data_IF_947770787688
#
_entry.id   IF_947770787688
#
_cell.length_a   1.000
_cell.length_b   1.000
_cell.length_c   1.000
_cell.angle_alpha   90.00
_cell.angle_beta   90.00
_cell.angle_gamma   90.00
#
_symmetry.space_group_name_H-M   'P 1'
#
loop_
_entity.id
_entity.type
_entity.pdbx_description
1 polymer ?
#
# COMPACT_ATOMS: atom_id res chain seq x y z
N UNK A 1 -7.69 7.86 10.47
CA UNK A 1 -7.28 6.23 10.15
C UNK A 1 -7.12 6.04 9.00
N UNK A 2 -6.14 5.36 8.20
CA UNK A 2 -6.93 4.82 6.61
C UNK A 2 -6.13 3.34 6.90
N UNK A 3 -6.84 2.51 6.28
CA UNK A 3 -6.82 1.07 6.80
C UNK A 3 -6.79 0.53 4.96
N UNK A 4 -6.20 -0.71 4.71
CA UNK A 4 -6.29 -1.75 3.75
C UNK A 4 -6.53 -2.73 4.05
N UNK A 5 -7.56 -3.39 2.85
CA UNK A 5 -8.23 -4.74 4.27
C UNK A 5 -8.16 -5.23 2.65
N UNK A 6 -7.33 -6.71 2.64
CA UNK A 6 -7.53 -7.60 1.59
C UNK A 6 -8.31 -8.20 2.07
N UNK A 7 -9.52 -8.93 0.75
CA UNK A 7 -10.50 -9.57 1.10
C UNK A 7 -10.83 -10.32 0.16
N UNK A 8 -11.04 -11.89 0.74
CA UNK A 8 -11.28 -12.67 -0.55
C UNK A 8 -12.50 -12.69 -1.33
N UNK A 9 -12.40 -12.51 -3.03
CA UNK A 9 -13.31 -11.84 -4.24
C UNK A 9 -14.83 -12.64 -3.47
N UNK A 10 -15.01 -13.45 -2.89
CA UNK A 10 -16.52 -14.51 -2.71
C UNK A 10 -17.32 -13.58 -1.80
N UNK A 11 -16.02 -12.96 -0.83
CA UNK A 11 -16.89 -12.39 0.48
C UNK A 11 -16.81 -10.66 0.68
N UNK A 12 -16.05 -9.87 -0.53
CA UNK A 12 -16.48 -8.98 -1.03
C UNK A 12 -17.40 -8.48 -0.87
N UNK A 13 -18.41 -7.92 -1.52
CA UNK A 13 -20.15 -7.88 -1.65
C UNK A 13 -20.00 -7.34 -0.33
N UNK A 14 -20.15 -8.81 0.43
CA UNK A 14 -20.86 -8.67 2.03
C UNK A 14 -20.06 -8.00 3.07
N UNK A 15 -18.72 -7.96 2.92
CA UNK A 15 -17.98 -6.62 3.77
C UNK A 15 -18.20 -5.56 3.59
N UNK A 16 -18.55 -5.24 1.88
CA UNK A 16 -18.65 -3.97 1.65
C UNK A 16 -20.01 -2.99 1.97
N UNK A 17 -20.98 -4.39 2.62
CA UNK A 17 -22.58 -3.90 2.93
C UNK A 17 -21.96 -4.18 4.43
N UNK A 18 -21.55 -4.71 4.92
CA UNK A 18 -21.38 -4.19 6.18
C UNK A 18 -20.87 -3.04 6.72
N UNK A 19 -19.59 -2.49 5.84
CA UNK A 19 -18.78 -1.76 5.87
C UNK A 19 -19.79 0.04 5.98
N UNK A 20 -20.21 -0.36 5.02
CA UNK A 20 -21.45 0.62 4.69
C UNK A 20 -22.24 1.12 5.21
N UNK A 21 -22.81 -0.01 6.37
CA UNK A 21 -23.66 0.34 7.25
C UNK A 21 -23.40 1.04 8.50
N UNK A 22 -21.70 1.40 8.45
CA UNK A 22 -21.10 2.31 9.71
C UNK A 22 -21.27 3.14 9.07
N UNK A 23 -22.07 4.93 9.63
CA UNK A 23 -22.00 6.38 9.25
C UNK A 23 -20.50 6.99 8.84
N UNK A 24 -19.78 6.25 10.09
CA UNK A 24 -18.49 6.78 10.25
C UNK A 24 -17.30 6.18 9.14
N UNK A 25 -17.73 5.10 8.09
CA UNK A 25 -16.58 4.31 7.60
C UNK A 25 -17.11 4.81 6.41
N UNK A 26 -15.72 5.44 5.58
CA UNK A 26 -16.35 5.45 3.91
C UNK A 26 -15.03 4.52 3.51
N UNK A 27 -15.88 3.05 3.27
CA UNK A 27 -15.57 2.01 1.96
C UNK A 27 -15.55 2.64 0.72
N UNK A 28 -14.12 2.16 -0.31
CA UNK A 28 -13.78 2.32 -1.82
C UNK A 28 -13.65 1.10 -2.24
N UNK A 29 -13.71 0.55 -2.77
CA UNK A 29 -13.18 -0.44 -3.73
C UNK A 29 -11.76 0.19 -4.26
N UNK A 30 -10.87 -0.61 -4.12
CA UNK A 30 -9.44 0.05 -5.21
C UNK A 30 -9.28 -1.48 -6.32
N UNK A 31 -8.40 -0.94 -7.51
CA UNK A 31 -7.82 -2.39 -8.04
C UNK A 31 -6.81 -2.83 -7.65
N UNK A 32 -6.56 -4.21 -7.91
CA UNK A 32 -5.22 -4.52 -7.58
C UNK A 32 -3.81 -3.72 -7.80
N UNK A 33 -3.79 -3.69 -9.25
CA UNK A 33 -2.89 -2.31 -9.65
C UNK A 33 -2.71 -1.41 -8.70
N UNK A 34 -3.59 -0.18 -8.49
CA UNK A 34 -3.80 0.79 -7.21
C UNK A 34 -3.23 -0.03 -5.69
N UNK A 35 -3.66 -1.36 -5.28
CA UNK A 35 -3.35 -1.44 -4.05
C UNK A 35 -1.58 -2.15 -4.09
N UNK A 36 -1.37 -2.56 -4.93
CA UNK A 36 -0.24 -3.26 -5.19
C UNK A 36 1.13 -1.86 -5.09
N UNK A 37 0.66 -0.75 -6.43
CA UNK A 37 1.26 0.36 -6.11
C UNK A 37 1.23 1.32 -4.97
N UNK A 38 0.18 1.38 -3.98
CA UNK A 38 0.18 1.82 -2.80
C UNK A 38 0.99 1.10 -1.52
N UNK A 39 1.26 -0.37 -1.95
CA UNK A 39 2.19 -1.21 -0.88
C UNK A 39 3.84 -0.49 -1.50
N UNK A 40 4.21 -0.28 -2.54
CA UNK A 40 5.37 -0.27 -3.17
C UNK A 40 5.90 1.25 -2.60
N UNK A 41 4.81 2.11 -2.65
CA UNK A 41 5.15 3.75 -2.77
C UNK A 41 5.90 3.70 -1.23
N UNK A 42 4.75 3.11 -0.02
CA UNK A 42 4.78 3.20 1.19
C UNK A 42 6.15 2.30 1.51
N UNK A 43 6.39 1.49 1.05
CA UNK A 43 7.98 0.45 0.89
C UNK A 43 8.87 1.60 0.63
N UNK A 44 8.80 1.93 -0.36
CA UNK A 44 9.75 3.47 -1.12
C UNK A 44 9.73 4.76 -0.16
N UNK A 45 9.27 5.02 0.32
CA UNK A 45 9.25 5.92 1.43
C UNK A 45 9.34 5.52 2.72
N UNK A 46 9.02 4.31 3.49
CA UNK A 46 10.45 4.07 4.54
C UNK A 46 11.80 3.83 4.69
N UNK A 47 12.05 3.39 3.07
CA UNK A 47 13.26 2.80 2.62
C UNK A 47 13.91 4.28 2.50
N UNK A 48 13.91 5.33 2.24
CA UNK A 48 13.96 6.56 1.60
C UNK A 48 13.94 7.50 3.12
N UNK A 49 13.31 6.94 3.99
CA UNK A 49 13.31 7.59 5.25
C UNK A 49 14.16 6.76 6.14
N UNK A 50 14.70 5.61 6.10
CA UNK A 50 15.71 4.92 6.82
C UNK A 50 16.96 4.84 6.14
N UNK A 51 17.21 5.34 5.03
CA UNK A 51 18.18 5.54 4.56
C UNK A 51 18.90 7.16 4.72
N UNK A 52 17.85 8.35 5.47
CA UNK A 52 17.85 9.36 5.59
C UNK A 52 18.43 9.02 6.94
N UNK A 53 17.89 8.51 8.27
CA UNK A 53 17.94 8.13 9.36
C UNK A 53 19.85 7.45 9.29
N UNK A 54 20.05 6.87 8.15
CA UNK A 54 21.42 6.25 8.71
C UNK A 54 21.57 4.81 8.70
N UNK A 55 20.05 4.28 8.47
CA UNK A 55 19.80 2.62 8.77
C UNK A 55 19.75 1.70 7.79
N UNK A 56 19.83 2.08 6.64
CA UNK A 56 19.88 1.66 5.35
C UNK A 56 20.91 2.51 4.58
N UNK A 57 21.22 1.60 4.07
CA UNK A 57 22.53 2.35 2.78
C UNK A 57 21.93 2.50 1.51
N UNK A 58 21.71 3.59 0.89
CA UNK A 58 21.14 4.18 -0.17
C UNK A 58 21.78 3.27 -1.38
N UNK A 59 21.87 2.50 -2.27
CA UNK A 59 22.14 1.66 -3.29
C UNK A 59 22.15 3.14 -4.37
N UNK A 60 23.81 3.38 -4.62
CA UNK A 60 24.17 4.50 -5.95
C UNK A 60 22.69 3.97 -7.27
N UNK A 61 22.10 4.91 -7.80
CA UNK A 61 21.17 4.82 -8.71
C UNK A 61 21.97 4.13 -10.20
N UNK A 62 23.15 4.10 -10.21
CA UNK A 62 23.85 3.25 -11.18
C UNK A 62 23.44 2.09 -11.14
N UNK A 63 23.40 1.65 -9.66
CA UNK A 63 23.08 -0.12 -9.56
C UNK A 63 21.55 -0.56 -9.54
N UNK A 64 20.64 0.82 -9.27
CA UNK A 64 19.02 0.26 -9.68
C UNK A 64 19.10 0.09 -11.00
N UNK A 65 20.03 1.12 -12.20
CA UNK A 65 19.04 1.12 -13.15
C UNK A 65 20.19 -0.12 -14.29
N UNK A 66 20.84 -0.70 -13.41
CA UNK A 66 21.21 -2.08 -14.11
C UNK A 66 20.82 -3.16 -13.66
N UNK A 67 19.50 -3.11 -12.97
CA UNK A 67 18.82 -4.44 -12.48
C UNK A 67 17.15 -3.73 -12.71
N UNK A 68 17.15 -3.08 -13.96
CA UNK A 68 15.78 -3.09 -14.42
C UNK A 68 16.00 -3.44 -15.80
#
# INVERSE_FOLDING_TARGET
MKLLVEIRDNKAAFIMELLNNFPFVKAKPITNEKALLLEEIKEAVENVKLSKQGKLKAKPLTKLLNEL
#
